data_IF_001879929228
#
_entry.id   IF_001879929228
#
_cell.length_a   1.000
_cell.length_b   1.000
_cell.length_c   1.000
_cell.angle_alpha   90.00
_cell.angle_beta   90.00
_cell.angle_gamma   90.00
#
_symmetry.space_group_name_H-M   'P 1'
#
loop_
_entity.id
_entity.type
_entity.pdbx_description
1 polymer ?
#
# COMPACT_ATOMS: atom_id res chain seq x y z
N UNK A 1 17.47 -19.56 -12.92
CA UNK A 1 18.02 -18.19 -11.68
C UNK A 1 17.85 -17.12 -12.23
N UNK A 2 16.57 -16.31 -11.54
CA UNK A 2 15.94 -15.13 -12.07
C UNK A 2 17.13 -14.11 -11.05
N UNK A 3 18.35 -13.63 -12.04
CA UNK A 3 19.51 -12.45 -11.32
C UNK A 3 18.84 -11.57 -12.12
N UNK A 4 17.87 -10.89 -11.14
CA UNK A 4 17.36 -9.88 -11.48
C UNK A 4 17.70 -8.81 -11.20
N UNK A 5 18.31 -7.58 -11.58
CA UNK A 5 19.32 -7.19 -10.80
C UNK A 5 18.59 -5.84 -10.08
N UNK A 6 19.04 -4.92 -8.61
CA UNK A 6 18.36 -4.41 -7.77
C UNK A 6 17.49 -3.55 -8.28
N UNK A 7 17.70 -3.06 -9.69
CA UNK A 7 17.14 -1.79 -10.30
C UNK A 7 15.73 -2.84 -10.97
N UNK A 8 15.61 -3.88 -11.27
CA UNK A 8 14.57 -4.25 -11.75
C UNK A 8 13.55 -5.08 -10.23
N UNK A 9 13.79 -5.24 -9.59
CA UNK A 9 13.28 -5.55 -8.09
C UNK A 9 12.74 -4.10 -7.40
N UNK A 10 13.80 -2.95 -7.75
CA UNK A 10 12.84 -2.04 -7.36
C UNK A 10 11.70 -1.16 -8.50
N UNK A 11 11.65 -1.35 -9.45
CA UNK A 11 10.75 -1.25 -10.74
C UNK A 11 9.62 -1.78 -10.35
N UNK A 12 9.71 -3.34 -9.92
CA UNK A 12 9.07 -4.09 -9.93
C UNK A 12 7.83 -3.63 -8.42
N UNK A 13 8.73 -3.40 -7.28
CA UNK A 13 7.86 -3.04 -5.99
C UNK A 13 7.48 -1.71 -6.27
N UNK A 14 8.16 -1.16 -6.82
CA UNK A 14 7.07 0.61 -7.13
C UNK A 14 6.01 0.36 -8.26
N UNK A 15 6.04 -0.63 -9.01
CA UNK A 15 5.22 -0.68 -10.07
C UNK A 15 3.88 -1.05 -9.39
N UNK A 16 3.59 -1.87 -8.73
CA UNK A 16 2.65 -2.71 -7.96
C UNK A 16 2.64 -2.03 -6.48
N UNK A 17 1.77 -1.17 -6.10
CA UNK A 17 1.35 -0.36 -4.86
C UNK A 17 0.49 -1.49 -3.51
N UNK A 18 -0.02 -2.51 -4.21
CA UNK A 18 0.02 -3.21 -2.92
C UNK A 18 1.44 -3.84 -2.54
N UNK A 19 1.75 -4.42 -3.72
CA UNK A 19 3.49 -4.92 -3.30
C UNK A 19 3.91 -3.58 -2.67
N UNK A 20 4.24 -2.84 -2.58
CA UNK A 20 5.16 -1.79 -1.78
C UNK A 20 4.43 -1.14 -0.21
N UNK A 21 3.16 -1.23 -0.06
CA UNK A 21 2.42 -0.93 1.27
C UNK A 21 2.86 -2.29 1.71
N UNK A 22 3.07 -3.26 1.04
CA UNK A 22 2.96 -5.01 2.09
C UNK A 22 4.47 -4.83 2.45
N UNK A 23 5.12 -4.63 1.77
CA UNK A 23 6.64 -4.70 1.60
C UNK A 23 7.50 -3.56 2.25
N UNK A 24 7.10 -2.30 2.38
CA UNK A 24 7.66 -1.03 2.75
C UNK A 24 7.18 -0.79 4.29
N UNK A 25 5.72 -0.93 4.47
CA UNK A 25 4.76 -0.82 5.35
C UNK A 25 4.57 -1.83 6.65
N UNK A 26 4.58 -1.00 7.82
CA UNK A 26 4.28 -2.39 8.62
C UNK A 26 3.57 -1.40 9.74
N UNK A 27 2.10 -1.79 10.33
CA UNK A 27 1.64 -1.34 11.29
C UNK A 27 1.24 -2.32 12.74
N UNK A 28 0.51 -1.63 13.41
CA UNK A 28 0.62 -2.65 14.93
C UNK A 28 -0.50 -3.56 14.72
N UNK A 29 -1.10 -4.76 14.69
CA UNK A 29 -1.93 -5.23 15.04
C UNK A 29 -2.76 -5.07 16.23
N UNK A 30 -3.70 -5.58 16.07
CA UNK A 30 -5.11 -6.02 17.74
C UNK A 30 -4.03 -6.88 18.84
N UNK A 31 -2.98 -7.54 18.43
CA UNK A 31 -2.02 -8.61 19.37
C UNK A 31 -1.14 -7.70 19.69
N UNK A 32 -1.27 -6.25 19.18
CA UNK A 32 0.40 -5.52 19.60
C UNK A 32 1.85 -5.90 18.78
N UNK A 33 1.28 -6.59 17.95
CA UNK A 33 2.69 -7.10 17.00
C UNK A 33 2.34 -5.89 15.71
N UNK A 34 3.83 -5.88 15.19
CA UNK A 34 4.07 -5.20 14.03
C UNK A 34 3.96 -6.45 12.71
N UNK A 35 2.97 -6.12 11.57
CA UNK A 35 2.87 -6.96 10.82
C UNK A 35 2.81 -5.69 9.42
N UNK A 36 3.00 -6.59 8.53
CA UNK A 36 2.93 -6.08 7.16
C UNK A 36 1.64 -5.32 7.13
N UNK A 37 1.64 -3.99 6.47
CA UNK A 37 0.38 -3.34 5.97
C UNK A 37 -0.43 -4.21 4.98
N UNK A 38 -0.76 -5.18 5.34
CA UNK A 38 -1.69 -6.05 4.21
C UNK A 38 -3.21 -5.62 4.12
N UNK A 39 -4.24 -5.25 2.70
CA UNK A 39 -4.87 -4.14 2.58
C UNK A 39 -5.48 -5.48 2.36
N UNK A 40 -7.40 -5.24 2.80
CA UNK A 40 -8.35 -6.42 3.17
C UNK A 40 -9.04 -6.30 1.74
N UNK A 41 -10.06 -6.99 1.39
CA UNK A 41 -10.85 -6.78 0.00
C UNK A 41 -11.29 -5.45 -0.44
N UNK A 42 -11.63 -4.82 0.27
CA UNK A 42 -12.46 -3.56 0.11
C UNK A 42 -11.31 -2.36 0.15
N UNK A 43 -9.87 -2.45 1.16
CA UNK A 43 -9.20 -1.67 1.09
C UNK A 43 -8.30 -1.75 -0.32
N UNK A 44 -8.13 -3.15 -0.53
CA UNK A 44 -7.93 -3.34 -2.46
C UNK A 44 -8.37 -2.67 -3.15
N UNK A 45 -10.10 -3.23 -3.04
CA UNK A 45 -10.36 -2.35 -4.30
C UNK A 45 -10.87 -1.06 -4.61
N UNK A 46 -10.37 -0.39 -3.44
CA UNK A 46 -10.09 1.19 -3.70
C UNK A 46 -8.48 1.43 -3.86
N UNK A 47 -7.73 0.73 -3.54
CA UNK A 47 -6.51 1.08 -4.33
C UNK A 47 -6.59 1.03 -5.59
N UNK A 48 -6.92 -0.15 -6.43
CA UNK A 48 -6.97 -0.31 -7.92
C UNK A 48 -8.07 0.39 -8.42
N UNK A 49 -9.06 0.60 -8.14
CA UNK A 49 -10.16 1.74 -8.87
C UNK A 49 -9.89 3.35 -8.76
N UNK A 50 -8.92 3.50 -8.05
CA UNK A 50 -8.90 5.10 -7.55
C UNK A 50 -8.53 6.00 -8.69
N UNK A 51 -9.08 6.96 -8.61
CA UNK A 51 -9.42 8.02 -9.86
C UNK A 51 -8.78 9.46 -9.17
N UNK A 52 -8.54 9.21 -8.16
CA UNK A 52 -7.86 10.37 -7.29
C UNK A 52 -8.76 11.58 -6.85
N UNK A 53 -9.78 11.34 -6.90
CA UNK A 53 -10.96 12.23 -6.74
C UNK A 53 -12.20 11.61 -6.53
N UNK A 54 -11.87 10.69 -5.98
CA UNK A 54 -13.20 9.68 -5.41
C UNK A 54 -13.68 9.88 -4.10
N UNK A 55 -15.47 9.55 -3.65
CA UNK A 55 -16.05 9.78 -2.23
C UNK A 55 -16.02 7.75 -2.66
N UNK A 56 -15.61 7.60 -1.22
CA UNK A 56 -15.93 6.27 -1.20
C UNK A 56 -17.24 5.96 0.16
N UNK A 57 -18.35 5.49 -0.16
CA UNK A 57 -18.85 5.12 1.40
C UNK A 57 -18.65 3.40 1.39
N UNK A 58 -18.43 3.46 2.83
CA UNK A 58 -18.08 2.25 3.32
C UNK A 58 -18.36 1.95 4.76
N UNK A 59 -18.11 0.70 5.13
CA UNK A 59 -18.43 0.25 6.62
C UNK A 59 -17.32 1.22 7.63
N UNK A 60 -18.36 1.52 8.67
CA UNK A 60 -17.21 1.66 9.95
C UNK A 60 -16.00 0.63 10.02
N UNK A 61 -15.31 1.07 10.71
CA UNK A 61 -14.03 0.10 11.27
C UNK A 61 -13.30 -0.27 10.89
N UNK A 62 -12.88 -0.42 9.35
CA UNK A 62 -12.23 -1.41 8.14
C UNK A 62 -10.79 -0.82 8.02
N UNK A 63 -10.82 0.03 8.77
CA UNK A 63 -8.97 0.80 8.72
C UNK A 63 -8.54 1.03 7.79
N UNK A 64 -9.41 2.20 7.24
CA UNK A 64 -9.22 2.89 5.95
C UNK A 64 -8.32 3.70 6.08
N UNK A 65 -7.80 4.46 7.32
CA UNK A 65 -7.11 5.70 7.28
C UNK A 65 -5.79 5.23 7.41
N UNK A 66 -5.47 3.55 7.79
CA UNK A 66 -3.89 3.07 7.37
C UNK A 66 -3.79 3.12 5.65
N UNK A 67 -4.60 2.98 5.19
CA UNK A 67 -4.49 2.40 3.70
C UNK A 67 -4.28 3.85 3.16
N UNK A 68 -5.13 4.94 3.41
CA UNK A 68 -4.98 6.28 2.96
C UNK A 68 -3.42 6.69 3.30
N UNK A 69 -2.69 7.00 4.29
CA UNK A 69 -1.72 7.38 4.68
C UNK A 69 -0.80 6.75 4.09
N UNK A 70 -0.84 5.04 4.24
CA UNK A 70 0.63 4.63 3.54
C UNK A 70 0.68 4.68 1.87
N UNK A 71 -0.55 4.87 1.21
CA UNK A 71 -1.19 5.43 -0.06
C UNK A 71 -0.11 6.82 -0.14
N UNK A 72 -0.28 7.80 0.51
CA UNK A 72 0.26 8.85 0.21
C UNK A 72 1.78 9.03 0.88
N UNK A 73 1.89 7.95 1.87
CA UNK A 73 3.71 7.99 2.20
C UNK A 73 4.21 7.59 0.66
N UNK A 74 3.27 6.78 -0.22
CA UNK A 74 4.63 6.16 -0.64
C UNK A 74 4.54 6.66 -1.85
N UNK A 75 3.70 7.48 -2.29
CA UNK A 75 3.05 8.41 -3.63
C UNK A 75 4.65 9.30 -3.40
N UNK A 76 4.64 10.23 -2.22
CA UNK A 76 6.05 10.69 -1.69
C UNK A 76 7.27 10.41 -1.70
N UNK A 77 7.67 9.20 -1.54
CA UNK A 77 8.38 8.28 -1.71
C UNK A 77 9.17 8.06 -3.32
N UNK A 78 8.10 8.20 -3.98
CA UNK A 78 8.24 7.90 -5.38
C UNK A 78 8.29 9.25 -5.91
N UNK A 79 8.56 10.15 -5.45
CA UNK A 79 8.62 11.63 -6.03
C UNK A 79 10.13 12.35 -5.53
N UNK A 80 11.06 11.81 -6.11
CA UNK A 80 12.39 12.60 -6.57
C UNK A 80 12.82 13.05 -7.61
N UNK A 81 12.03 14.05 -7.63
CA UNK A 81 12.44 15.24 -8.63
C UNK A 81 13.88 15.53 -7.85
#
# INVERSE_FOLDING_TARGET
MVTGTIESAMRTLFSDRRLALSTLLEIVNKDRQAVPLVANPIQEDIILTSGQRDIYVKPGQVGFTSIILGDFYLDRMGHQD
#
